data_IF_886719358109
#
_entry.id   IF_886719358109
#
_cell.length_a   1.000
_cell.length_b   1.000
_cell.length_c   1.000
_cell.angle_alpha   90.00
_cell.angle_beta   90.00
_cell.angle_gamma   90.00
#
_symmetry.space_group_name_H-M   'P 1'
#
loop_
_entity.id
_entity.type
_entity.pdbx_description
1 polymer ?
#
# COMPACT_ATOMS: atom_id res chain seq x y z
N UNK A 1 -8.21 3.28 -10.62
CA UNK A 1 -8.67 3.13 -9.25
C UNK A 1 -8.64 2.06 -8.53
N UNK A 2 -9.59 0.70 -9.29
CA UNK A 2 -9.63 -0.57 -8.56
C UNK A 2 -8.05 -1.19 -8.20
N UNK A 3 -7.34 -1.38 -9.29
CA UNK A 3 -5.88 -1.77 -8.83
C UNK A 3 -5.17 -1.04 -7.51
N UNK A 4 -5.34 0.22 -7.29
CA UNK A 4 -4.94 1.38 -6.51
C UNK A 4 -5.83 0.44 -5.06
N UNK A 5 -6.66 -0.03 -4.98
CA UNK A 5 -7.88 -0.52 -3.54
C UNK A 5 -7.53 -2.00 -3.35
N UNK A 6 -6.72 -2.58 -4.00
CA UNK A 6 -6.81 -4.15 -4.71
C UNK A 6 -5.17 -4.45 -3.28
N UNK A 7 -4.20 -3.34 -4.05
CA UNK A 7 -3.07 -3.24 -3.42
C UNK A 7 -3.02 -2.77 -1.87
N UNK A 8 -3.74 -1.04 -1.39
CA UNK A 8 -4.56 -1.33 -0.26
C UNK A 8 -4.89 -2.15 0.56
N UNK A 9 -5.57 -3.29 -0.06
CA UNK A 9 -6.48 -4.10 0.92
C UNK A 9 -5.53 -4.81 0.91
N UNK A 10 -4.76 -5.47 -0.02
CA UNK A 10 -3.49 -6.37 0.43
C UNK A 10 -2.46 -6.27 1.54
N UNK A 11 -2.50 -5.06 1.31
CA UNK A 11 -1.30 -4.67 2.66
C UNK A 11 -1.68 -3.38 3.67
N UNK A 12 -2.89 -3.93 3.63
CA UNK A 12 -4.22 -3.63 4.99
C UNK A 12 -3.76 -4.53 5.97
N UNK A 13 -2.97 -4.77 7.17
CA UNK A 13 -3.29 -5.75 8.35
C UNK A 13 -4.36 -4.94 9.33
N UNK A 14 -5.88 -6.42 9.68
CA UNK A 14 -6.74 -5.91 10.46
C UNK A 14 -6.15 -5.94 11.82
N UNK A 15 -7.16 -5.93 12.93
CA UNK A 15 -6.83 -5.56 14.22
C UNK A 15 -7.04 -7.09 14.41
N UNK A 16 -5.52 -6.52 15.73
CA UNK A 16 -4.80 -8.33 16.41
C UNK A 16 -6.10 -8.64 17.64
N UNK A 17 -6.32 -10.08 16.82
CA UNK A 17 -7.29 -10.79 17.64
C UNK A 17 -9.20 -10.48 17.10
N UNK A 18 -9.37 -9.25 16.45
CA UNK A 18 -10.42 -8.64 16.40
C UNK A 18 -10.66 -7.34 17.25
N UNK A 19 -10.10 -7.23 18.67
CA UNK A 19 -10.33 -6.37 19.70
C UNK A 19 -8.85 -5.68 19.78
N UNK A 20 -7.59 -5.86 19.51
CA UNK A 20 -6.77 -5.51 19.80
C UNK A 20 -6.33 -4.10 18.67
N UNK A 21 -5.82 -3.53 18.56
CA UNK A 21 -5.22 -2.48 18.05
C UNK A 21 -6.32 -1.67 16.82
N UNK A 22 -5.77 -1.04 15.93
CA UNK A 22 -6.27 -0.12 14.51
C UNK A 22 -5.70 -0.77 13.08
N UNK A 23 -6.91 -1.01 12.18
CA UNK A 23 -6.46 -1.29 10.90
C UNK A 23 -5.23 -0.09 10.66
N UNK A 24 -4.07 -1.48 10.01
CA UNK A 24 -3.25 -0.51 9.43
C UNK A 24 -2.75 -0.81 8.30
N UNK A 25 -2.27 0.29 7.06
CA UNK A 25 -1.65 0.07 6.05
C UNK A 25 0.01 -0.04 6.26
N UNK A 26 0.44 -1.27 5.60
CA UNK A 26 2.13 -0.92 5.24
C UNK A 26 2.71 -0.36 3.85
N UNK A 27 2.95 0.93 4.76
CA UNK A 27 3.26 2.07 3.24
C UNK A 27 4.46 1.63 3.06
N UNK A 28 5.51 0.98 3.09
CA UNK A 28 6.89 0.94 2.86
C UNK A 28 6.34 -0.38 1.56
N UNK A 29 5.86 -1.69 1.98
CA UNK A 29 6.03 -2.88 1.17
C UNK A 29 4.61 -2.29 0.48
N UNK A 30 3.69 -1.35 0.27
CA UNK A 30 2.70 -0.90 -0.41
C UNK A 30 3.74 -0.07 -1.90
N UNK A 31 4.32 1.28 -1.10
CA UNK A 31 5.26 1.62 -2.65
C UNK A 31 5.73 0.91 -3.11
N UNK A 32 6.19 0.44 -2.42
CA UNK A 32 7.43 -0.94 -3.79
C UNK A 32 6.84 -1.80 -4.16
N UNK A 33 5.63 -2.14 -3.84
CA UNK A 33 4.48 -2.95 -4.89
C UNK A 33 3.62 -2.29 -6.27
N UNK A 34 3.41 -0.42 -6.07
CA UNK A 34 2.79 0.64 -6.51
C UNK A 34 4.10 0.81 -7.39
N UNK A 35 5.09 0.94 -7.21
CA UNK A 35 6.47 1.12 -8.02
C UNK A 35 6.59 0.08 -9.09
N UNK A 36 6.46 -0.78 -8.80
CA UNK A 36 6.78 -2.25 -9.76
C UNK A 36 5.32 -2.23 -10.59
N UNK A 37 4.09 -1.87 -10.44
CA UNK A 37 2.68 -1.76 -10.99
C UNK A 37 2.97 -0.73 -11.99
N UNK A 38 3.08 0.55 -11.16
CA UNK A 38 3.56 1.53 -12.01
C UNK A 38 4.76 2.80 -11.48
N UNK A 39 5.55 2.28 -12.58
CA UNK A 39 6.75 3.10 -12.27
C UNK A 39 6.52 4.25 -11.69
N UNK A 40 7.19 5.39 -10.75
CA UNK A 40 7.12 6.75 -10.50
C UNK A 40 8.27 7.16 -11.95
N UNK A 41 7.45 8.51 -11.98
CA UNK A 41 8.29 9.39 -13.44
C UNK A 41 9.44 9.15 -12.83
N UNK A 42 10.67 9.45 -13.59
CA UNK A 42 11.91 10.02 -13.43
C UNK A 42 12.11 11.22 -12.46
N UNK A 43 12.94 10.90 -11.24
CA UNK A 43 12.78 12.26 -10.39
C UNK A 43 13.81 14.04 -10.57
N UNK A 44 14.22 13.45 -11.72
CA UNK A 44 14.69 14.44 -12.65
C UNK A 44 13.68 15.33 -13.67
N UNK A 45 12.64 14.77 -13.70
CA UNK A 45 11.57 15.42 -14.63
C UNK A 45 11.01 17.38 -13.93
N UNK A 46 12.05 17.28 -13.45
CA UNK A 46 11.75 19.16 -12.69
C UNK A 46 13.10 19.82 -12.87
#
# INVERSE_FOLDING_TARGET
EAEVRRLVAKHTRGRQFGLLGEPRVAVLPLNLALDRAAPPPPASAR
#
